data_IF_608957541822
#
_entry.id   IF_608957541822
#
_cell.length_a   1.000
_cell.length_b   1.000
_cell.length_c   1.000
_cell.angle_alpha   90.00
_cell.angle_beta   90.00
_cell.angle_gamma   90.00
#
_symmetry.space_group_name_H-M   'P 1'
#
loop_
_entity.id
_entity.type
_entity.pdbx_description
1 polymer ?
#
# COMPACT_ATOMS: atom_id res chain seq x y z
N UNK A 1 38.82 -27.98 18.21
CA UNK A 1 37.95 -27.19 17.07
C UNK A 1 36.52 -27.04 16.49
N UNK A 2 35.57 -27.39 16.70
CA UNK A 2 34.29 -27.64 16.44
C UNK A 2 33.36 -26.88 17.26
N UNK A 3 33.77 -26.65 18.43
CA UNK A 3 33.22 -25.51 19.12
C UNK A 3 33.27 -24.26 18.79
N UNK A 4 34.00 -23.84 18.16
CA UNK A 4 34.90 -22.34 18.07
C UNK A 4 33.32 -21.66 17.15
N UNK A 5 33.48 -22.82 16.38
CA UNK A 5 32.71 -22.83 14.51
C UNK A 5 31.15 -22.34 14.86
N UNK A 6 30.36 -23.17 16.00
CA UNK A 6 29.18 -22.89 16.17
C UNK A 6 29.09 -21.29 17.02
N UNK A 7 30.11 -20.39 18.04
CA UNK A 7 29.77 -19.62 18.55
C UNK A 7 30.03 -18.40 17.36
N UNK A 8 30.52 -18.67 15.97
CA UNK A 8 30.25 -17.79 14.85
C UNK A 8 28.60 -17.86 14.50
N UNK A 9 28.06 -18.94 14.18
CA UNK A 9 27.11 -19.19 13.25
C UNK A 9 25.66 -18.63 14.40
N UNK A 10 26.07 -18.69 15.93
CA UNK A 10 24.65 -18.03 16.14
C UNK A 10 24.34 -16.42 16.03
N UNK A 11 25.33 -15.84 15.75
CA UNK A 11 25.04 -14.17 15.32
C UNK A 11 25.04 -13.94 14.12
N UNK A 12 25.78 -14.74 13.08
CA UNK A 12 25.06 -14.53 11.60
C UNK A 12 23.56 -15.18 11.75
N UNK A 13 22.65 -16.01 12.34
CA UNK A 13 21.65 -16.45 12.25
C UNK A 13 20.64 -14.93 13.06
N UNK A 14 21.36 -14.84 13.85
CA UNK A 14 20.56 -13.42 14.00
C UNK A 14 20.33 -12.42 13.66
N UNK A 15 21.23 -12.20 12.42
CA UNK A 15 21.60 -10.83 11.46
C UNK A 15 20.54 -11.15 10.78
N UNK A 16 20.13 -12.55 10.29
CA UNK A 16 19.45 -12.65 9.31
C UNK A 16 18.04 -12.94 9.30
N UNK A 17 17.73 -12.57 10.87
CA UNK A 17 16.28 -12.91 11.35
C UNK A 17 15.85 -11.14 11.07
N UNK A 18 16.69 -10.55 11.22
CA UNK A 18 16.39 -9.27 11.64
C UNK A 18 15.79 -8.54 9.58
N UNK A 19 16.11 -9.05 8.55
CA UNK A 19 16.30 -8.96 7.44
C UNK A 19 14.52 -9.38 6.94
N UNK A 20 13.29 -9.69 7.39
CA UNK A 20 12.23 -9.95 7.37
C UNK A 20 11.55 -8.85 7.37
N UNK A 21 11.85 -7.73 7.15
CA UNK A 21 11.02 -6.29 7.18
C UNK A 21 9.55 -6.77 6.74
N UNK A 22 8.49 -6.77 6.31
CA UNK A 22 7.27 -6.56 5.96
C UNK A 22 7.12 -5.52 5.60
N UNK A 23 7.37 -5.65 4.27
CA UNK A 23 7.35 -4.58 3.18
C UNK A 23 5.93 -4.08 2.91
N UNK A 24 5.22 -3.26 3.85
CA UNK A 24 3.48 -2.96 3.61
C UNK A 24 3.36 -2.46 2.06
N UNK A 25 2.28 -2.28 2.00
CA UNK A 25 2.03 -1.99 1.26
C UNK A 25 2.31 -0.86 0.59
N UNK A 26 2.89 -0.35 -0.39
CA UNK A 26 3.31 1.01 -0.86
C UNK A 26 2.47 2.40 -0.58
N UNK A 27 3.54 3.34 -0.05
CA UNK A 27 2.36 4.37 0.11
C UNK A 27 1.66 4.96 -1.29
N UNK A 28 0.42 4.81 -1.22
CA UNK A 28 -0.33 6.27 -2.77
C UNK A 28 0.91 7.98 -2.81
N UNK A 29 0.70 8.52 -4.17
CA UNK A 29 1.19 9.50 -4.20
C UNK A 29 -0.38 10.18 -3.84
N UNK A 30 0.11 11.58 -3.52
CA UNK A 30 -1.36 12.56 -3.21
C UNK A 30 -1.92 12.09 -4.60
N UNK A 31 -3.41 12.44 -3.95
CA UNK A 31 -4.16 12.02 -4.89
C UNK A 31 -4.82 13.33 -6.45
N UNK A 32 -5.16 13.33 -7.10
CA UNK A 32 -5.12 14.46 -7.72
C UNK A 32 -6.94 14.33 -8.45
N UNK A 33 -7.39 13.30 -8.41
CA UNK A 33 -9.26 13.11 -8.31
C UNK A 33 -9.50 12.68 -7.24
N UNK A 34 -11.12 12.25 -6.77
CA UNK A 34 -11.68 11.42 -5.81
C UNK A 34 -11.28 9.88 -6.19
N UNK A 35 -11.22 9.46 -6.84
CA UNK A 35 -11.01 8.12 -7.44
C UNK A 35 -10.17 7.39 -8.07
N UNK A 36 -8.79 6.92 -7.52
CA UNK A 36 -7.89 5.87 -8.02
C UNK A 36 -7.60 4.68 -8.32
N UNK A 37 -7.56 3.97 -9.19
CA UNK A 37 -7.49 2.62 -9.25
C UNK A 37 -6.43 2.39 -10.32
N UNK A 38 -5.32 2.01 -9.10
CA UNK A 38 -4.12 1.16 -9.68
C UNK A 38 -4.23 0.22 -9.79
N UNK A 39 -4.95 -0.80 -9.23
CA UNK A 39 -4.97 -2.10 -9.57
C UNK A 39 -6.36 -2.75 -11.20
N UNK A 40 -7.27 -1.66 -11.40
CA UNK A 40 -7.39 -1.51 -12.78
C UNK A 40 -8.64 -2.90 -12.89
N UNK A 41 -9.33 -2.45 -11.59
CA UNK A 41 -10.32 -3.74 -11.30
C UNK A 41 -12.11 -2.68 -11.32
N UNK A 42 -11.79 -1.43 -12.22
CA UNK A 42 -12.83 -0.48 -12.11
C UNK A 42 -13.29 -0.44 -13.91
N UNK A 43 -14.07 -0.77 -14.23
CA UNK A 43 -14.47 -0.03 -15.81
C UNK A 43 -14.37 1.61 -15.95
N UNK A 44 -14.22 1.89 -17.00
CA UNK A 44 -14.26 3.57 -17.34
C UNK A 44 -15.23 4.01 -16.90
N UNK A 45 -16.34 3.72 -17.10
CA UNK A 45 -17.21 4.79 -16.63
C UNK A 45 -18.14 4.17 -15.11
N UNK A 46 -17.61 3.30 -14.61
CA UNK A 46 -17.38 2.93 -12.73
C UNK A 46 -16.79 3.95 -12.33
N UNK A 47 -15.30 4.64 -12.88
CA UNK A 47 -14.62 5.13 -12.67
C UNK A 47 -14.91 6.26 -12.81
N UNK A 48 -15.26 6.79 -13.40
CA UNK A 48 -15.95 8.51 -14.08
C UNK A 48 -17.37 8.93 -13.02
N UNK A 49 -18.28 7.83 -13.21
CA UNK A 49 -19.02 7.84 -12.41
C UNK A 49 -19.10 7.85 -10.38
N UNK A 50 -18.29 7.44 -10.16
CA UNK A 50 -17.93 7.27 -8.73
C UNK A 50 -16.76 8.44 -8.50
N UNK A 51 -15.73 8.96 -9.36
CA UNK A 51 -15.34 10.39 -9.36
C UNK A 51 -16.57 11.70 -9.27
N UNK A 52 -17.58 11.71 -10.41
CA UNK A 52 -18.51 12.77 -10.26
C UNK A 52 -19.22 12.36 -8.72
N UNK A 53 -19.92 11.69 -8.45
CA UNK A 53 -20.25 11.51 -7.07
C UNK A 53 -19.74 12.24 -5.56
N UNK A 54 -18.32 11.39 -5.41
CA UNK A 54 -17.81 12.17 -5.14
C UNK A 54 -17.26 12.91 -4.96
N UNK A 55 -17.29 14.18 -6.20
CA UNK A 55 -16.64 16.11 -6.69
C UNK A 55 -18.38 16.26 -5.67
N UNK A 56 -19.46 15.73 -6.39
CA UNK A 56 -20.98 16.06 -5.80
C UNK A 56 -21.14 16.25 -4.31
N UNK A 57 -20.93 15.21 -3.64
CA UNK A 57 -20.45 14.86 -2.27
C UNK A 57 -19.58 15.96 -1.71
N UNK A 58 -18.69 16.15 -1.82
CA UNK A 58 -17.94 17.55 -1.61
C UNK A 58 -18.49 18.96 -1.71
N UNK A 59 -19.07 18.59 -2.62
CA UNK A 59 -19.56 20.37 -2.87
C UNK A 59 -20.53 19.87 -1.92
N UNK A 60 -21.58 19.19 -1.42
CA UNK A 60 -22.36 19.58 -0.64
C UNK A 60 -22.22 19.84 0.80
N UNK A 61 -21.10 18.38 1.14
CA UNK A 61 -21.25 18.43 2.77
C UNK A 61 -19.96 19.23 3.08
N UNK A 62 -18.70 19.85 2.35
CA UNK A 62 -17.41 20.30 2.45
C UNK A 62 -16.46 18.92 2.95
N UNK A 63 -17.05 17.75 2.78
CA UNK A 63 -16.28 16.71 3.42
C UNK A 63 -15.83 15.96 1.87
N UNK A 64 -14.36 16.05 2.16
CA UNK A 64 -13.78 14.76 1.03
C UNK A 64 -13.80 13.77 1.36
N UNK A 65 -13.79 12.34 0.52
CA UNK A 65 -13.90 11.58 0.38
C UNK A 65 -13.01 10.95 -0.99
N UNK A 66 -11.61 10.07 -0.52
CA UNK A 66 -11.09 9.41 -1.19
C UNK A 66 -10.77 8.00 -1.28
N UNK A 67 -11.01 7.32 -2.22
CA UNK A 67 -10.92 5.78 -2.98
C UNK A 67 -9.40 5.61 -3.68
N UNK A 68 -8.56 4.87 -2.96
CA UNK A 68 -7.29 4.61 -3.56
C UNK A 68 -7.92 2.46 -3.99
N UNK A 69 -7.52 2.10 -4.73
CA UNK A 69 -7.56 0.59 -5.16
C UNK A 69 -6.57 0.06 -5.74
N UNK A 70 -5.37 -0.31 -4.49
CA UNK A 70 -3.97 -0.82 -4.74
C UNK A 70 -3.96 -1.81 -5.09
N UNK A 71 -2.85 -2.74 -5.44
CA UNK A 71 -2.54 -4.15 -5.41
C UNK A 71 -1.92 -4.04 -3.98
N UNK A 72 -1.59 -5.40 -3.58
CA UNK A 72 -1.02 -6.08 -2.38
C UNK A 72 0.00 -7.04 -2.86
N UNK A 73 0.75 -7.97 -1.85
CA UNK A 73 1.86 -8.63 -2.24
C UNK A 73 1.97 -9.17 -1.11
#
# INVERSE_FOLDING_TARGET
MRLKRLFFLLPALLAFAVWTGAVGAPIPPAPTQWVTDAAGVLSPGTLDALNARLKAFQQATGDQVIVYIGTTT
#
